data_IF_984781743099
#
_entry.id   IF_984781743099
#
_cell.length_a   1.000
_cell.length_b   1.000
_cell.length_c   1.000
_cell.angle_alpha   90.00
_cell.angle_beta   90.00
_cell.angle_gamma   90.00
#
_symmetry.space_group_name_H-M   'P 1'
#
loop_
_entity.id
_entity.type
_entity.pdbx_description
1 polymer ?
#
# COMPACT_ATOMS: atom_id res chain seq x y z
N UNK A 1 1.27 -15.24 14.06
CA UNK A 1 0.42 -13.79 13.38
C UNK A 1 0.81 -12.81 12.46
N UNK A 2 1.80 -12.75 12.55
CA UNK A 2 2.68 -11.45 11.34
C UNK A 2 2.24 -12.57 9.92
N UNK A 3 1.99 -13.05 9.78
CA UNK A 3 1.70 -13.90 8.08
C UNK A 3 -0.11 -13.79 8.04
N UNK A 4 -1.07 -13.74 9.22
CA UNK A 4 -2.33 -13.40 8.63
C UNK A 4 -2.26 -12.05 8.52
N UNK A 5 -2.06 -11.03 9.18
CA UNK A 5 -1.43 -9.59 8.66
C UNK A 5 -1.26 -9.20 7.75
N UNK A 6 -0.09 -9.96 6.99
CA UNK A 6 0.50 -10.19 6.01
C UNK A 6 -0.28 -10.05 4.38
N UNK A 7 -1.33 -11.30 4.77
CA UNK A 7 -2.25 -12.24 4.03
C UNK A 7 -3.54 -10.87 3.81
N UNK A 8 -3.80 -10.19 4.66
CA UNK A 8 -5.10 -8.99 5.20
C UNK A 8 -4.15 -7.74 4.67
N UNK A 9 -3.15 -7.48 4.57
CA UNK A 9 -2.71 -6.21 4.25
C UNK A 9 -2.70 -6.52 2.40
N UNK A 10 -2.25 -7.50 2.00
CA UNK A 10 -2.12 -7.98 0.68
C UNK A 10 -3.27 -7.59 0.35
N UNK A 11 -4.51 -8.69 0.38
CA UNK A 11 -5.88 -8.11 -0.08
C UNK A 11 -6.25 -6.71 -0.04
N UNK A 12 -5.98 -6.11 1.33
CA UNK A 12 -6.33 -4.80 1.45
C UNK A 12 -5.46 -4.03 0.07
N UNK A 13 -4.55 -4.21 -0.11
CA UNK A 13 -3.79 -3.33 -1.18
C UNK A 13 -3.99 -3.66 -2.43
N UNK A 14 -4.66 -4.77 -2.56
CA UNK A 14 -5.45 -5.11 -3.98
C UNK A 14 -6.16 -4.66 -3.93
N UNK A 15 -7.79 -4.27 -2.93
CA UNK A 15 -8.74 -4.13 -2.94
C UNK A 15 -8.36 -2.10 -3.23
N UNK A 16 -7.21 -1.79 -2.79
CA UNK A 16 -6.98 -0.30 -2.23
C UNK A 16 -6.68 -0.01 -4.13
N UNK A 17 -5.80 -1.11 -4.80
CA UNK A 17 -5.48 -0.66 -5.91
C UNK A 17 -6.49 -0.52 -6.70
N UNK A 18 -7.39 -1.65 -7.05
CA UNK A 18 -8.50 -1.52 -7.76
C UNK A 18 -9.38 -0.42 -7.75
N UNK A 19 -9.65 -0.11 -6.69
CA UNK A 19 -10.02 1.56 -6.35
C UNK A 19 -9.53 2.72 -6.95
N UNK A 20 -7.68 2.86 -6.79
CA UNK A 20 -7.20 3.80 -8.05
C UNK A 20 -7.03 3.48 -9.16
N UNK A 21 -7.36 2.00 -9.84
CA UNK A 21 -7.25 2.11 -11.12
C UNK A 21 -8.88 2.58 -11.51
N UNK A 22 -9.87 2.14 -10.52
CA UNK A 22 -11.30 2.66 -10.81
C UNK A 22 -11.28 4.35 -10.93
N UNK A 23 -10.72 5.06 -10.11
CA UNK A 23 -10.87 6.07 -9.67
C UNK A 23 -10.07 6.91 -11.26
N UNK A 24 -8.92 6.33 -12.04
CA UNK A 24 -8.20 6.84 -12.89
C UNK A 24 -8.87 6.43 -14.19
N UNK A 25 -9.45 5.30 -14.37
CA UNK A 25 -9.66 4.71 -15.59
C UNK A 25 -11.12 4.71 -15.88
N UNK A 26 -11.67 4.45 -14.91
CA UNK A 26 -13.20 4.38 -14.44
C UNK A 26 -14.11 5.33 -15.49
N UNK A 27 -15.27 4.93 -15.93
CA UNK A 27 -16.62 5.74 -16.71
C UNK A 27 -16.92 7.01 -15.74
N UNK A 28 -17.14 6.94 -14.23
CA UNK A 28 -17.55 7.32 -13.55
C UNK A 28 -16.67 9.10 -12.97
N UNK A 29 -16.94 9.76 -13.03
CA UNK A 29 -15.84 11.05 -12.30
C UNK A 29 -16.31 10.60 -10.82
N UNK A 30 -15.03 9.91 -9.98
CA UNK A 30 -14.76 9.97 -8.71
C UNK A 30 -15.83 10.78 -7.96
N UNK A 31 -16.46 10.79 -7.79
CA UNK A 31 -17.02 11.85 -6.45
C UNK A 31 -16.53 11.77 -5.25
N UNK A 32 -16.34 12.59 -4.57
CA UNK A 32 -15.77 12.80 -3.10
C UNK A 32 -15.71 11.66 -2.00
N UNK A 33 -16.84 10.92 -2.46
CA UNK A 33 -16.95 9.63 -1.04
C UNK A 33 -16.45 8.46 -1.29
N UNK A 34 -16.23 8.36 -2.81
CA UNK A 34 -15.24 7.38 -3.56
C UNK A 34 -14.13 7.58 -3.28
N UNK A 35 -13.43 8.56 -3.14
CA UNK A 35 -12.06 9.52 -3.00
C UNK A 35 -12.13 9.15 -1.83
N UNK A 36 -12.66 10.14 -0.70
CA UNK A 36 -12.49 9.71 0.89
C UNK A 36 -12.66 8.06 1.26
N UNK A 37 -13.35 7.40 0.83
CA UNK A 37 -13.39 5.74 0.28
C UNK A 37 -11.80 5.38 0.78
N UNK A 38 -11.23 5.93 -0.83
CA UNK A 38 -9.96 5.41 -1.26
C UNK A 38 -8.83 6.08 -0.17
N UNK A 39 -8.42 7.30 0.22
CA UNK A 39 -7.96 7.54 1.49
C UNK A 39 -7.99 7.33 2.52
N UNK A 40 -9.67 6.69 3.19
CA UNK A 40 -9.26 5.88 4.51
C UNK A 40 -9.11 4.92 4.47
N UNK A 41 -9.08 3.98 2.91
CA UNK A 41 -8.77 2.59 3.04
C UNK A 41 -6.72 2.46 3.13
N UNK A 42 -6.50 3.55 1.88
CA UNK A 42 -4.94 4.14 2.37
C UNK A 42 -4.63 3.90 3.91
N UNK A 43 -5.09 4.76 4.31
CA UNK A 43 -4.91 5.47 5.65
C UNK A 43 -4.77 4.17 7.05
N UNK A 44 -5.80 3.33 6.68
CA UNK A 44 -5.84 1.50 7.29
C UNK A 44 -4.92 0.94 7.36
N UNK A 45 -4.31 0.61 5.59
CA UNK A 45 -3.66 -0.02 5.34
C UNK A 45 -1.90 0.35 6.13
N UNK A 46 -2.07 1.77 6.19
CA UNK A 46 -0.74 2.49 6.73
C UNK A 46 -1.03 2.43 8.15
N UNK A 47 -1.58 1.69 8.69
CA UNK A 47 -1.53 1.99 10.51
C UNK A 47 -1.55 0.26 10.34
N UNK A 48 -2.31 -0.89 9.65
CA UNK A 48 -1.65 -2.12 9.68
C UNK A 48 -0.25 -2.54 9.51
N UNK A 49 0.29 -1.75 8.74
CA UNK A 49 1.62 -1.83 8.13
C UNK A 49 2.63 -1.14 9.17
N UNK A 50 2.42 -0.19 9.78
CA UNK A 50 3.34 0.14 10.35
C UNK A 50 3.08 -0.87 12.23
N UNK A 51 1.30 -1.47 12.36
CA UNK A 51 1.77 -2.53 13.57
C UNK A 51 2.33 -3.58 13.26
N UNK A 52 2.35 -3.80 12.11
CA UNK A 52 3.19 -5.43 12.01
C UNK A 52 4.71 -5.35 11.73
N UNK A 53 5.01 -4.05 11.39
CA UNK A 53 6.48 -3.95 10.67
C UNK A 53 6.92 -3.89 12.44
N UNK A 54 6.13 -3.00 13.43
CA UNK A 54 6.94 -2.89 14.56
C UNK A 54 6.84 -4.08 15.68
N UNK A 55 5.97 -4.79 15.16
CA UNK A 55 6.08 -6.73 15.82
C UNK A 55 6.78 -7.69 15.23
N UNK A 56 6.95 -7.05 13.90
CA UNK A 56 7.89 -8.15 13.33
C UNK A 56 9.57 -7.80 13.74
N UNK A 57 9.92 -6.66 14.11
CA UNK A 57 10.92 -6.21 14.39
C UNK A 57 11.20 -6.56 15.51
N UNK A 58 10.50 -6.30 16.47
CA UNK A 58 10.41 -6.83 18.14
C UNK A 58 10.69 -8.25 17.97
N UNK A 59 9.87 -8.84 17.31
CA UNK A 59 9.76 -10.30 17.66
C UNK A 59 10.93 -11.28 16.62
N UNK A 60 12.23 -9.97 16.19
CA UNK A 60 13.33 -10.47 14.64
C UNK A 60 12.93 -11.82 14.10
N UNK A 61 11.51 -11.19 13.64
CA UNK A 61 11.17 -12.15 12.40
C UNK A 61 12.24 -12.14 11.32
N UNK A 62 12.48 -13.06 10.60
CA UNK A 62 13.26 -13.16 9.48
C UNK A 62 12.93 -11.94 8.41
N UNK A 63 11.95 -11.94 7.89
CA UNK A 63 10.97 -11.64 7.22
C UNK A 63 10.74 -9.68 7.59
N UNK A 64 11.28 -9.53 8.08
CA UNK A 64 11.28 -7.96 9.62
C UNK A 64 11.53 -6.81 8.41
N UNK A 65 12.99 -7.12 7.78
CA UNK A 65 13.61 -5.96 6.73
C UNK A 65 12.71 -5.70 5.42
N UNK A 66 12.22 -6.74 5.15
CA UNK A 66 10.73 -7.13 3.55
C UNK A 66 9.96 -6.24 4.18
N UNK A 67 9.39 -6.32 5.52
CA UNK A 67 7.96 -6.01 5.60
C UNK A 67 8.22 -4.24 5.93
N UNK A 68 9.37 -4.05 6.26
CA UNK A 68 9.67 -2.51 6.70
C UNK A 68 9.71 -1.77 5.58
N UNK A 69 10.79 -2.77 4.34
CA UNK A 69 11.06 -1.95 2.53
C UNK A 69 9.32 -1.82 2.76
N UNK A 70 8.67 -2.70 2.40
CA UNK A 70 7.13 -2.66 1.89
C UNK A 70 6.77 -1.71 2.70
N UNK A 71 6.82 -1.41 3.79
CA UNK A 71 6.13 0.06 4.48
C UNK A 71 6.37 0.81 4.67
N UNK A 72 8.15 1.69 3.93
CA UNK A 72 8.73 2.64 3.23
C UNK A 72 8.61 3.01 2.10
N UNK A 73 8.12 2.19 1.55
CA UNK A 73 7.73 2.45 -0.49
C UNK A 73 5.99 2.71 -0.65
N UNK A 74 5.36 2.28 0.58
CA UNK A 74 3.79 2.55 0.98
C UNK A 74 3.79 3.70 1.43
N UNK A 75 4.28 4.34 2.25
CA UNK A 75 4.02 5.72 2.79
C UNK A 75 4.68 6.40 1.63
N UNK A 76 5.86 6.35 1.08
CA UNK A 76 6.30 7.24 -0.54
C UNK A 76 4.98 7.30 -1.28
N UNK A 77 4.17 6.38 -1.84
CA UNK A 77 3.38 5.86 -2.39
C UNK A 77 2.23 6.78 -2.23
N UNK A 78 1.49 6.68 -0.88
CA UNK A 78 0.89 7.40 -0.05
C UNK A 78 1.09 8.91 -0.04
N UNK A 79 2.13 9.73 -0.10
CA UNK A 79 2.64 10.82 0.35
C UNK A 79 2.33 11.25 -1.30
N UNK A 80 2.84 10.89 -2.47
CA UNK A 80 2.92 10.81 -4.04
C UNK A 80 1.23 11.35 -3.90
N UNK A 81 0.84 10.47 -3.74
CA UNK A 81 -0.96 10.02 -3.84
C UNK A 81 -1.80 11.33 -3.28
N UNK A 82 -1.52 12.16 -1.92
CA UNK A 82 -1.76 13.35 -1.81
C UNK A 82 -1.08 14.72 -2.76
N UNK A 83 0.46 14.37 -2.66
CA UNK A 83 0.92 15.51 -3.30
C UNK A 83 0.31 15.56 -4.76
N UNK A 84 0.09 14.26 -5.18
CA UNK A 84 -1.11 14.69 -7.28
C UNK A 84 -1.93 15.71 -6.88
N UNK A 85 -2.80 15.80 -5.41
CA UNK A 85 -3.93 16.64 -5.40
C UNK A 85 -3.35 17.58 -5.59
N UNK A 86 -2.48 18.20 -4.85
CA UNK A 86 -2.17 19.32 -4.72
C UNK A 86 -1.10 20.33 -5.89
N UNK A 87 -0.52 19.31 -6.33
CA UNK A 87 0.42 19.95 -7.86
C UNK A 87 -0.69 20.55 -9.04
N UNK A 88 -0.48 22.13 -9.31
CA UNK A 88 -0.73 22.40 -10.18
C UNK A 88 -1.01 21.30 -11.96
N UNK A 89 0.60 22.52 -12.24
CA UNK A 89 0.72 21.60 -13.49
C UNK A 89 1.69 20.08 -13.41
N UNK A 90 2.40 19.57 -12.36
CA UNK A 90 2.57 18.90 -11.81
C UNK A 90 1.53 17.48 -11.79
N UNK A 91 0.92 17.80 -11.09
CA UNK A 91 0.03 16.99 -10.61
C UNK A 91 -0.28 15.52 -11.38
N UNK A 92 -0.52 15.36 -12.53
CA UNK A 92 -0.53 14.50 -13.86
C UNK A 92 0.40 13.46 -13.50
N UNK A 93 1.94 14.10 -13.51
CA UNK A 93 3.17 13.24 -13.26
C UNK A 93 3.35 12.24 -11.91
N UNK A 94 2.65 12.98 -11.11
CA UNK A 94 2.69 12.34 -9.51
C UNK A 94 1.82 11.42 -9.22
N UNK A 95 0.68 11.86 -10.25
CA UNK A 95 -0.34 10.60 -10.40
C UNK A 95 0.06 9.55 -10.74
N UNK A 96 0.81 9.56 -12.09
CA UNK A 96 1.39 8.41 -12.94
C UNK A 96 2.38 7.63 -11.96
N UNK A 97 3.24 8.74 -11.35
CA UNK A 97 4.36 7.71 -10.28
C UNK A 97 3.23 7.12 -9.33
N UNK A 98 2.67 7.86 -8.68
CA UNK A 98 1.82 6.88 -8.17
C UNK A 98 0.96 5.83 -7.97
N UNK A 99 0.71 5.75 -9.61
CA UNK A 99 -0.33 4.40 -10.20
C UNK A 99 1.30 3.40 -9.87
N UNK A 100 2.68 3.30 -10.50
CA UNK A 100 3.79 2.54 -10.84
C UNK A 100 3.67 2.24 -9.22
N UNK A 101 3.87 3.24 -8.43
CA UNK A 101 4.47 2.53 -6.93
C UNK A 101 3.95 1.75 -6.55
N UNK A 102 2.18 1.86 -6.73
CA UNK A 102 1.26 1.04 -6.25
C UNK A 102 1.64 -0.39 -6.91
N UNK A 103 1.84 -0.77 -7.93
CA UNK A 103 2.29 -1.45 -8.34
C UNK A 103 3.58 -2.50 -7.67
N UNK A 104 4.47 -1.27 -7.67
CA UNK A 104 5.29 -1.89 -6.75
C UNK A 104 5.20 -2.31 -4.97
N UNK A 105 4.63 -1.55 -4.31
CA UNK A 105 3.53 -1.77 -3.50
C UNK A 105 3.33 -3.23 -2.82
N UNK A 106 1.93 -3.79 -3.97
CA UNK A 106 1.50 -4.94 -4.30
C UNK A 106 3.00 -5.88 -4.30
N UNK A 107 3.84 -5.89 -4.65
CA UNK A 107 4.96 -6.69 -5.46
C UNK A 107 5.42 -7.19 -4.06
N UNK A 108 5.88 -6.06 -3.66
CA UNK A 108 6.75 -5.93 -2.01
C UNK A 108 5.42 -6.74 -1.56
N UNK A 109 4.73 -6.60 -0.63
CA UNK A 109 3.86 -7.31 -0.08
C UNK A 109 3.71 -8.85 -0.31
N UNK A 110 3.81 -9.19 -1.86
CA UNK A 110 3.39 -10.46 -2.01
C UNK A 110 4.85 -11.05 -1.78
N UNK A 111 6.09 -10.66 -1.93
CA UNK A 111 7.40 -11.20 -1.99
C UNK A 111 7.43 -10.61 -0.14
N UNK A 112 6.97 -10.49 0.79
CA UNK A 112 7.34 -10.15 1.50
C UNK A 112 6.35 -11.67 2.19
N UNK A 113 4.80 -11.73 2.07
CA UNK A 113 4.32 -12.61 2.59
C UNK A 113 5.06 -13.99 2.18
N UNK A 114 5.26 -14.25 1.05
CA UNK A 114 6.22 -15.67 0.05
C UNK A 114 7.29 -15.88 1.56
N UNK A 115 7.87 -14.72 2.08
CA UNK A 115 8.88 -15.17 3.03
C UNK A 115 8.48 -15.31 4.36
N UNK A 116 7.44 -14.55 4.54
CA UNK A 116 6.80 -14.71 6.27
C UNK A 116 6.18 -16.29 5.89
N UNK A 117 6.22 -17.21 4.72
CA UNK A 117 5.11 -18.37 4.29
C UNK A 117 6.37 -19.58 4.27
N UNK A 118 7.78 -19.05 4.03
CA UNK A 118 8.92 -19.77 3.52
C UNK A 118 9.84 -20.54 5.10
N UNK A 119 9.61 -19.47 6.16
CA UNK A 119 10.42 -19.30 7.06
C UNK A 119 9.47 -20.05 8.38
N UNK A 120 8.69 -20.89 8.01
CA UNK A 120 7.70 -21.97 8.66
C UNK A 120 7.94 -22.94 8.43
N UNK A 121 8.99 -23.77 7.36
CA UNK A 121 9.55 -24.83 7.63
C UNK A 121 10.58 -24.93 8.48
#
# INVERSE_FOLDING_TARGET
MIHRVMVLVLLLLVVQFAQGLAIEFGPLEAGDEILMAHIGLGVLILLILLGVTYSSRREKHPAASDITFTFSIYLVQGVLGLASRMGGETGGLLATIHLYLSVFVLMAAAASLVLVFSERK
#
